data_IF_579317518779
#
_entry.id   IF_579317518779
#
_cell.length_a   1.000
_cell.length_b   1.000
_cell.length_c   1.000
_cell.angle_alpha   90.00
_cell.angle_beta   90.00
_cell.angle_gamma   90.00
#
_symmetry.space_group_name_H-M   'P 1'
#
loop_
_entity.id
_entity.type
_entity.pdbx_description
1 polymer ?
#
# COMPACT_ATOMS: atom_id res chain seq x y z
N UNK A 1 6.62 -0.79 -25.94
CA UNK A 1 6.52 0.20 -25.39
C UNK A 1 7.22 -0.34 -23.81
N UNK A 2 7.70 0.49 -23.57
CA UNK A 2 8.01 0.18 -21.90
C UNK A 2 7.69 1.26 -21.06
N UNK A 3 7.61 1.08 -19.64
CA UNK A 3 7.23 1.91 -18.67
C UNK A 3 7.53 3.39 -19.37
N UNK A 4 8.77 3.51 -19.05
CA UNK A 4 9.37 4.92 -19.43
C UNK A 4 8.62 5.50 -20.55
N UNK A 5 9.22 4.55 -21.82
CA UNK A 5 8.46 5.34 -23.07
C UNK A 5 7.20 5.70 -22.77
N UNK A 6 5.93 5.23 -22.14
CA UNK A 6 4.89 5.06 -22.17
C UNK A 6 4.58 6.29 -21.35
N UNK A 7 5.28 6.31 -20.18
CA UNK A 7 4.82 7.99 -19.12
C UNK A 7 5.71 8.66 -20.13
N UNK A 8 6.38 8.94 -20.92
CA UNK A 8 7.39 10.29 -20.87
C UNK A 8 6.41 10.69 -22.59
N UNK A 9 6.07 9.68 -23.86
CA UNK A 9 5.33 9.96 -24.49
C UNK A 9 3.89 10.33 -23.96
N UNK A 10 2.87 9.91 -23.16
CA UNK A 10 1.46 9.98 -22.70
C UNK A 10 2.01 11.08 -21.46
N UNK A 11 2.42 11.47 -20.78
CA UNK A 11 2.91 12.87 -20.08
C UNK A 11 2.43 13.82 -19.49
N UNK A 12 2.05 13.87 -20.95
CA UNK A 12 1.21 15.57 -20.64
C UNK A 12 -0.66 15.03 -20.29
N UNK A 13 -0.76 14.11 -20.50
CA UNK A 13 -2.32 13.28 -20.27
C UNK A 13 -2.29 12.97 -18.59
N UNK A 14 -1.03 13.00 -17.63
CA UNK A 14 -0.81 11.90 -16.58
C UNK A 14 -0.12 12.60 -15.84
N UNK A 15 0.47 14.36 -15.52
CA UNK A 15 0.73 15.15 -14.55
C UNK A 15 0.37 15.29 -13.29
N UNK A 16 0.23 14.45 -12.10
CA UNK A 16 1.31 15.56 -11.65
C UNK A 16 2.83 14.38 -10.97
N UNK A 17 2.83 13.05 -11.35
CA UNK A 17 3.44 12.24 -10.92
C UNK A 17 4.94 12.81 -11.37
N UNK A 18 6.09 13.19 -9.99
CA UNK A 18 7.08 13.29 -9.82
C UNK A 18 8.39 12.15 -11.05
N UNK A 19 8.16 11.27 -10.71
CA UNK A 19 8.97 10.34 -11.83
C UNK A 19 8.61 10.56 -13.09
N UNK A 20 6.91 11.07 -13.83
CA UNK A 20 7.41 11.75 -15.36
C UNK A 20 8.26 12.89 -15.75
N UNK A 21 8.25 13.50 -14.23
CA UNK A 21 9.47 14.57 -14.49
C UNK A 21 10.75 14.64 -14.99
N UNK A 22 10.86 13.76 -13.75
CA UNK A 22 12.27 13.08 -13.98
C UNK A 22 12.47 12.03 -15.08
N UNK A 23 11.99 11.01 -15.25
CA UNK A 23 11.87 10.87 -16.94
C UNK A 23 12.49 11.79 -18.15
N UNK A 24 11.07 12.83 -18.22
CA UNK A 24 11.17 13.90 -18.67
C UNK A 24 12.83 14.52 -19.18
N UNK A 25 12.95 14.80 -18.02
CA UNK A 25 14.67 15.68 -17.95
C UNK A 25 15.86 14.40 -18.17
N UNK A 26 15.86 13.18 -17.48
CA UNK A 26 16.32 12.43 -17.74
C UNK A 26 16.29 12.06 -19.47
N UNK A 27 15.75 12.14 -20.49
CA UNK A 27 14.87 12.05 -21.64
C UNK A 27 15.72 13.17 -22.59
N UNK A 28 15.02 14.51 -21.77
CA UNK A 28 16.08 15.76 -22.50
C UNK A 28 17.50 15.83 -22.16
N UNK A 29 18.15 14.73 -21.52
CA UNK A 29 19.41 15.25 -21.35
C UNK A 29 20.10 14.17 -22.01
N UNK A 30 19.29 13.67 -22.98
CA UNK A 30 19.91 12.46 -24.33
C UNK A 30 19.51 10.90 -23.73
N UNK A 31 19.22 10.53 -22.40
CA UNK A 31 18.71 9.44 -22.30
C UNK A 31 17.65 8.94 -22.80
N UNK A 32 17.73 7.55 -23.35
CA UNK A 32 16.47 7.06 -24.18
C UNK A 32 15.62 6.18 -23.16
N UNK A 33 14.54 6.90 -23.08
CA UNK A 33 13.40 6.14 -22.22
C UNK A 33 13.50 4.27 -22.03
N UNK A 34 13.53 3.69 -23.31
CA UNK A 34 13.87 2.64 -23.23
C UNK A 34 14.54 1.53 -22.79
N UNK A 35 15.98 2.76 -22.53
CA UNK A 35 16.89 2.20 -21.91
C UNK A 35 16.93 2.76 -19.87
N UNK A 36 15.89 3.28 -19.64
CA UNK A 36 15.60 3.31 -18.04
C UNK A 36 15.31 2.26 -17.87
N UNK A 37 15.55 2.02 -16.63
CA UNK A 37 14.67 0.71 -15.22
C UNK A 37 14.32 1.15 -15.09
N UNK A 38 12.79 1.10 -14.92
CA UNK A 38 11.83 1.57 -13.84
C UNK A 38 11.81 0.56 -12.85
N UNK A 39 12.06 1.27 -11.13
CA UNK A 39 11.65 0.71 -10.44
C UNK A 39 11.03 1.58 -8.97
N UNK A 40 10.21 2.61 -9.62
CA UNK A 40 9.76 3.00 -8.43
C UNK A 40 8.24 2.58 -7.96
N UNK A 41 7.52 2.77 -8.70
CA UNK A 41 5.76 2.90 -8.72
C UNK A 41 5.82 1.71 -8.58
N UNK A 42 5.17 0.94 -7.49
CA UNK A 42 4.97 -0.55 -7.79
C UNK A 42 3.78 -1.34 -8.60
N UNK A 43 3.52 -2.43 -8.79
CA UNK A 43 2.42 -2.79 -9.10
C UNK A 43 1.83 -2.06 -10.74
N UNK A 44 2.41 -1.30 -11.52
CA UNK A 44 1.36 -0.80 -12.14
C UNK A 44 2.02 -1.57 -13.56
N UNK A 45 3.22 -2.33 -13.82
CA UNK A 45 3.71 -2.47 -15.24
C UNK A 45 3.66 -3.84 -15.75
N UNK A 46 3.48 -4.84 -14.62
CA UNK A 46 3.53 -6.30 -14.95
C UNK A 46 2.43 -6.50 -15.87
N UNK A 47 1.91 -7.29 -16.36
CA UNK A 47 0.93 -7.92 -16.98
C UNK A 47 -0.10 -8.69 -16.04
N UNK A 48 -1.21 -8.22 -16.04
CA UNK A 48 -2.55 -8.70 -15.30
C UNK A 48 -2.60 -10.52 -15.41
N UNK A 49 -2.96 -11.04 -14.57
CA UNK A 49 -3.00 -12.22 -14.64
C UNK A 49 -3.95 -13.16 -15.45
N UNK A 50 -3.50 -13.66 -16.74
CA UNK A 50 -3.68 -13.90 -18.07
C UNK A 50 -5.22 -14.81 -17.70
N UNK A 51 -5.70 -15.75 -16.97
CA UNK A 51 -6.87 -16.21 -16.44
C UNK A 51 -7.98 -14.88 -15.85
N UNK A 52 -7.66 -14.33 -14.85
CA UNK A 52 -8.31 -13.02 -15.25
C UNK A 52 -8.77 -11.88 -16.36
N UNK A 53 -7.58 -11.66 -16.60
CA UNK A 53 -7.82 -10.85 -18.16
C UNK A 53 -9.08 -12.15 -19.22
N UNK A 54 -9.04 -13.19 -19.30
CA UNK A 54 -9.88 -13.88 -20.03
C UNK A 54 -10.60 -14.91 -19.39
N UNK A 55 -11.29 -13.57 -18.17
CA UNK A 55 -12.66 -14.13 -17.64
C UNK A 55 -13.59 -12.62 -18.30
N UNK A 56 -12.34 -11.84 -18.79
CA UNK A 56 -13.54 -10.39 -19.06
C UNK A 56 -13.96 -10.77 -20.30
N UNK A 57 -13.65 -11.54 -21.10
CA UNK A 57 -14.19 -12.20 -22.34
C UNK A 57 -14.93 -13.23 -22.10
N UNK A 58 -15.20 -14.12 -21.06
CA UNK A 58 -15.80 -15.09 -20.46
C UNK A 58 -17.26 -15.34 -20.09
N UNK A 59 -16.70 -14.77 -19.09
CA UNK A 59 -17.51 -14.59 -17.44
C UNK A 59 -18.70 -13.36 -17.26
N UNK A 60 -17.97 -12.22 -18.12
CA UNK A 60 -18.99 -11.04 -17.57
C UNK A 60 -20.02 -11.08 -18.81
N UNK A 61 -21.33 -11.12 -17.99
CA UNK A 61 -22.98 -11.52 -18.21
C UNK A 61 -23.20 -10.23 -19.18
N UNK A 62 -24.10 -10.29 -19.99
CA UNK A 62 -24.71 -9.31 -20.82
C UNK A 62 -24.93 -7.77 -19.72
N UNK A 63 -25.81 -8.43 -18.54
CA UNK A 63 -26.63 -7.25 -18.33
C UNK A 63 -25.41 -6.76 -16.75
N UNK A 64 -24.11 -7.09 -16.75
CA UNK A 64 -23.23 -6.80 -16.17
C UNK A 64 -22.54 -5.42 -16.64
N UNK A 65 -23.17 -5.08 -18.11
CA UNK A 65 -22.53 -3.62 -18.71
C UNK A 65 -23.56 -2.85 -18.20
N UNK A 66 -24.20 -2.38 -17.57
CA UNK A 66 -25.23 -1.87 -16.83
C UNK A 66 -25.23 -1.17 -15.55
N UNK A 67 -25.83 -0.31 -14.55
CA UNK A 67 -25.84 -0.07 -13.74
C UNK A 67 -26.06 -1.30 -12.60
N UNK A 68 -25.35 -1.15 -11.54
CA UNK A 68 -25.70 -2.36 -10.22
C UNK A 68 -26.44 -1.53 -9.27
N UNK A 69 -27.55 -1.63 -9.32
CA UNK A 69 -28.85 -0.72 -8.15
C UNK A 69 -27.89 -1.49 -6.52
N UNK A 70 -27.18 -2.43 -6.41
CA UNK A 70 -26.18 -2.02 -4.99
C UNK A 70 -25.21 -1.70 -5.04
N UNK A 71 -25.31 -0.84 -4.25
CA UNK A 71 -24.19 0.37 -3.59
C UNK A 71 -23.09 -0.24 -3.06
N UNK A 72 -23.18 -1.93 -2.51
CA UNK A 72 -22.15 -2.61 -2.16
C UNK A 72 -21.50 -3.67 -3.07
N UNK A 73 -21.40 -2.83 -4.40
CA UNK A 73 -20.70 -3.73 -5.60
C UNK A 73 -22.09 -5.08 -6.27
N UNK A 74 -20.91 -5.53 -7.18
CA UNK A 74 -21.57 -6.54 -7.99
C UNK A 74 -22.00 -7.58 -7.19
N UNK A 75 -23.10 -8.11 -6.85
CA UNK A 75 -23.13 -9.33 -5.69
C UNK A 75 -23.06 -10.37 -5.49
N UNK A 76 -21.92 -11.09 -7.02
CA UNK A 76 -21.62 -12.44 -7.16
C UNK A 76 -20.04 -11.99 -6.69
N UNK A 77 -19.21 -10.70 -6.92
CA UNK A 77 -18.36 -10.30 -6.09
C UNK A 77 -18.26 -10.65 -4.78
N UNK A 78 -19.25 -9.66 -4.37
CA UNK A 78 -19.64 -9.62 -2.66
C UNK A 78 -19.85 -10.52 -1.70
N UNK A 79 -20.54 -11.38 -2.78
CA UNK A 79 -20.52 -13.05 -2.29
C UNK A 79 -19.05 -13.52 -1.98
N UNK A 80 -18.34 -13.65 -2.78
CA UNK A 80 -16.57 -14.04 -2.92
C UNK A 80 -15.72 -13.32 -1.81
N UNK A 81 -16.16 -11.86 -1.45
CA UNK A 81 -15.40 -11.30 -0.42
C UNK A 81 -16.37 -11.97 1.09
N UNK A 82 -17.54 -12.17 1.39
CA UNK A 82 -17.78 -12.27 2.31
C UNK A 82 -17.53 -13.73 2.38
N UNK A 83 -16.96 -14.70 1.71
CA UNK A 83 -17.18 -16.15 1.82
C UNK A 83 -14.80 -15.82 2.09
N UNK A 84 -14.46 -15.68 0.77
CA UNK A 84 -13.08 -15.48 1.02
C UNK A 84 -12.34 -14.98 2.38
N UNK A 85 -12.48 -13.60 2.39
CA UNK A 85 -11.90 -12.69 3.43
C UNK A 85 -11.85 -13.33 5.17
N UNK A 86 -12.93 -14.09 5.44
CA UNK A 86 -13.02 -14.46 6.65
C UNK A 86 -12.74 -15.55 7.11
N UNK A 87 -12.26 -16.43 5.62
CA UNK A 87 -11.22 -17.50 5.72
C UNK A 87 -9.83 -17.28 5.84
N UNK A 88 -9.50 -16.58 5.37
CA UNK A 88 -8.26 -15.99 4.89
C UNK A 88 -7.76 -15.41 6.07
N UNK A 89 -8.55 -14.06 6.67
CA UNK A 89 -7.80 -13.89 7.58
C UNK A 89 -8.41 -14.69 9.17
N UNK A 90 -9.17 -15.34 9.29
CA UNK A 90 -9.24 -16.51 9.86
C UNK A 90 -10.49 -15.51 11.22
N UNK A 91 -10.98 -14.84 10.67
CA UNK A 91 -11.95 -14.01 11.32
C UNK A 91 -12.95 -14.74 12.50
N UNK A 92 -13.23 -14.03 13.59
CA UNK A 92 -14.16 -14.78 14.57
C UNK A 92 -15.75 -14.72 13.36
N UNK A 93 -16.47 -15.79 13.33
CA UNK A 93 -18.10 -15.35 12.94
C UNK A 93 -18.79 -15.45 14.03
N UNK A 94 -19.07 -13.76 13.12
CA UNK A 94 -20.02 -12.70 13.62
C UNK A 94 -21.14 -13.88 14.21
N UNK A 95 -21.68 -12.95 15.40
CA UNK A 95 -22.96 -13.26 16.28
C UNK A 95 -24.18 -13.84 16.07
N UNK A 96 -24.16 -12.84 14.64
CA UNK A 96 -25.00 -12.76 13.57
C UNK A 96 -24.26 -12.28 12.51
N UNK A 97 -25.23 -13.10 10.84
CA UNK A 97 -24.30 -12.41 9.82
C UNK A 97 -24.75 -11.18 9.60
N UNK A 98 -23.65 -10.33 9.40
CA UNK A 98 -24.07 -8.93 8.65
C UNK A 98 -23.94 -7.64 9.84
N UNK A 99 -23.93 -8.47 10.81
CA UNK A 99 -24.62 -7.24 12.15
C UNK A 99 -23.50 -7.02 12.54
N UNK A 100 -21.92 -7.55 12.88
CA UNK A 100 -21.09 -7.38 13.18
C UNK A 100 -19.79 -6.28 13.07
N UNK A 101 -20.03 -7.13 11.71
CA UNK A 101 -19.41 -6.47 9.99
C UNK A 101 -19.49 -7.08 8.93
N UNK A 102 -19.49 -6.56 8.16
CA UNK A 102 -20.05 -6.83 6.53
C UNK A 102 -18.99 -6.51 5.36
N UNK A 103 -19.03 -7.18 4.32
CA UNK A 103 -18.16 -6.60 3.30
C UNK A 103 -18.50 -6.47 2.10
N UNK A 104 -17.87 -5.44 1.56
CA UNK A 104 -18.17 -4.66 0.15
C UNK A 104 -17.33 -4.54 -0.92
N UNK A 105 -17.53 -4.01 -1.93
CA UNK A 105 -16.63 -3.79 -2.72
C UNK A 105 -16.24 -2.16 -2.64
N UNK A 106 -14.82 -1.84 -3.56
CA UNK A 106 -13.98 -0.85 -2.79
C UNK A 106 -14.38 -0.20 -4.40
N UNK A 107 -15.02 0.73 -4.64
CA UNK A 107 -14.88 1.28 -5.76
C UNK A 107 -13.67 2.37 -6.23
N UNK A 108 -12.81 2.49 -7.24
CA UNK A 108 -11.76 3.11 -7.10
C UNK A 108 -10.54 2.81 -6.37
N UNK A 109 -10.41 1.59 -5.60
CA UNK A 109 -9.34 0.89 -5.53
C UNK A 109 -9.37 1.66 -3.28
N UNK A 110 -8.34 1.40 -3.01
CA UNK A 110 -8.12 1.34 -1.28
C UNK A 110 -7.99 3.10 -1.26
N UNK A 111 -7.10 3.75 -1.78
CA UNK A 111 -7.07 5.33 -1.73
C UNK A 111 -8.02 5.44 -1.48
N UNK A 112 -9.18 5.45 -2.60
CA UNK A 112 -10.68 6.43 -2.45
C UNK A 112 -11.67 5.40 -1.26
N UNK A 113 -11.27 4.38 -0.47
CA UNK A 113 -12.17 3.99 0.37
C UNK A 113 -11.49 4.90 1.61
N UNK A 114 -10.06 5.00 1.39
CA UNK A 114 -9.35 5.88 2.63
C UNK A 114 -10.18 6.81 2.97
N UNK A 115 -9.49 8.00 1.68
CA UNK A 115 -10.65 9.04 1.25
C UNK A 115 -11.66 9.36 2.13
N UNK A 116 -12.79 8.86 1.42
CA UNK A 116 -14.34 8.95 2.03
C UNK A 116 -14.51 8.72 3.00
N UNK A 117 -13.36 7.00 4.16
CA UNK A 117 -14.12 7.15 5.04
C UNK A 117 -13.51 8.03 5.88
N UNK A 118 -12.26 8.60 5.81
CA UNK A 118 -11.91 10.40 6.46
C UNK A 118 -12.70 11.30 6.17
N UNK A 119 -13.70 11.25 4.72
CA UNK A 119 -14.80 12.36 5.09
C UNK A 119 -15.26 12.12 5.85
N UNK A 120 -16.06 10.89 5.88
CA UNK A 120 -17.03 10.32 6.71
C UNK A 120 -17.02 10.84 7.99
N UNK A 121 -15.71 10.56 8.40
CA UNK A 121 -15.62 10.72 10.00
C UNK A 121 -14.93 12.29 10.62
N UNK A 122 -14.70 13.02 9.30
CA UNK A 122 -14.83 14.18 9.58
C UNK A 122 -16.11 15.08 9.69
N UNK A 123 -17.21 14.81 8.69
CA UNK A 123 -18.48 14.61 8.99
C UNK A 123 -19.30 13.93 10.02
N UNK A 124 -18.77 12.73 10.51
CA UNK A 124 -19.69 13.02 11.84
C UNK A 124 -19.16 13.43 13.21
N UNK A 125 -18.52 14.29 12.83
CA UNK A 125 -17.94 15.43 14.19
C UNK A 125 -18.80 16.32 14.25
N UNK A 126 -18.84 16.74 15.55
CA UNK A 126 -19.57 18.01 16.15
C UNK A 126 -19.05 18.78 15.92
N UNK A 127 -19.24 19.78 15.08
CA UNK A 127 -18.56 21.64 14.95
C UNK A 127 -17.86 21.71 14.06
N UNK A 128 -18.19 23.08 13.49
CA UNK A 128 -17.04 23.35 12.03
C UNK A 128 -15.30 23.76 12.81
N UNK A 129 -15.45 24.07 14.26
CA UNK A 129 -14.00 24.29 14.21
C UNK A 129 -12.80 23.17 14.51
N UNK A 130 -13.36 21.99 14.29
CA UNK A 130 -13.15 20.74 15.39
C UNK A 130 -11.91 19.76 14.33
N UNK A 131 -10.97 20.21 14.45
CA UNK A 131 -9.84 19.42 13.54
C UNK A 131 -9.77 18.23 13.54
N UNK A 132 -9.89 17.32 12.50
CA UNK A 132 -9.56 15.86 12.58
C UNK A 132 -8.07 15.28 12.96
N UNK A 133 -7.82 14.22 13.31
CA UNK A 133 -6.22 14.37 13.29
C UNK A 133 -5.67 12.68 12.70
N UNK A 134 -4.81 12.27 11.94
CA UNK A 134 -4.89 10.57 12.11
C UNK A 134 -3.44 10.45 12.42
N UNK A 135 -2.79 9.31 13.05
CA UNK A 135 -1.96 8.91 13.07
C UNK A 135 -1.54 7.44 12.65
N UNK A 136 0.09 7.80 11.85
CA UNK A 136 0.82 6.38 10.87
C UNK A 136 1.94 6.65 11.32
N UNK A 137 2.57 5.25 10.30
CA UNK A 137 3.67 5.42 10.84
C UNK A 137 5.06 5.80 10.05
N UNK A 138 6.06 6.59 9.96
CA UNK A 138 7.39 6.87 9.25
C UNK A 138 8.36 5.99 9.74
N UNK A 139 9.01 5.22 8.32
CA UNK A 139 8.77 5.57 6.93
C UNK A 139 7.18 5.05 7.04
N UNK A 140 6.16 5.31 6.04
CA UNK A 140 5.22 4.93 5.41
C UNK A 140 4.63 5.18 4.12
N UNK A 141 3.08 4.89 4.09
CA UNK A 141 2.92 4.93 2.70
C UNK A 141 1.86 6.53 2.90
N UNK A 142 1.89 6.72 1.65
CA UNK A 142 0.90 8.43 1.60
C UNK A 142 -0.09 8.50 1.93
N UNK A 143 -0.04 8.40 3.62
CA UNK A 143 -1.20 8.63 4.01
C UNK A 143 -1.59 9.96 4.04
N UNK A 144 -0.35 10.99 4.38
CA UNK A 144 -0.52 12.74 4.80
C UNK A 144 -1.24 13.12 3.66
N UNK A 145 -0.71 12.54 2.13
CA UNK A 145 -1.51 12.46 0.59
C UNK A 145 -3.14 12.28 0.61
N UNK A 146 -3.47 11.57 1.26
CA UNK A 146 -5.24 10.97 1.29
C UNK A 146 -5.67 11.95 2.48
N UNK A 147 -5.34 12.45 3.96
CA UNK A 147 -6.06 12.72 4.81
C UNK A 147 -5.94 14.37 4.90
N UNK A 148 -4.40 14.92 4.36
CA UNK A 148 -4.21 16.65 4.84
C UNK A 148 -5.27 17.60 3.58
N UNK A 149 -5.32 16.52 3.00
CA UNK A 149 -6.51 16.97 1.60
C UNK A 149 -8.09 17.26 2.65
N UNK A 150 -7.83 16.37 3.30
CA UNK A 150 -9.65 16.80 3.88
C UNK A 150 -9.52 17.40 5.67
N UNK A 151 -8.21 18.07 5.79
CA UNK A 151 -8.02 18.95 6.68
C UNK A 151 -7.46 17.78 8.05
N UNK A 152 -7.26 16.93 7.83
CA UNK A 152 -6.49 16.43 9.18
C UNK A 152 -5.12 16.64 9.46
N UNK A 153 -5.01 16.78 11.05
CA UNK A 153 -3.99 17.13 10.93
C UNK A 153 -3.26 15.58 11.17
N UNK A 154 -1.65 15.18 10.97
CA UNK A 154 -0.80 13.86 10.26
C UNK A 154 -0.09 13.68 11.60
N UNK A 155 -0.10 13.07 12.51
CA UNK A 155 1.22 12.55 13.22
C UNK A 155 1.18 11.30 13.08
N UNK A 156 2.63 11.42 13.38
CA UNK A 156 3.71 10.11 12.98
C UNK A 156 4.66 9.55 14.69
N UNK A 157 4.16 8.20 14.07
CA UNK A 157 5.26 7.20 14.86
C UNK A 157 6.45 6.73 14.35
N UNK A 158 7.34 6.43 15.09
CA UNK A 158 8.53 6.35 14.18
C UNK A 158 8.84 4.90 14.26
N UNK A 159 9.43 4.09 13.14
CA UNK A 159 9.72 3.08 13.41
C UNK A 159 11.37 2.72 13.06
N UNK A 160 11.84 2.13 13.49
CA UNK A 160 13.36 2.47 13.63
C UNK A 160 13.96 1.25 12.64
N UNK A 161 14.95 1.12 12.09
CA UNK A 161 15.01 0.24 10.97
C UNK A 161 16.32 -1.07 11.85
N UNK A 162 16.45 -0.57 13.86
CA UNK A 162 17.24 -1.52 14.17
C UNK A 162 16.32 -2.86 15.05
N UNK A 163 14.96 -2.29 15.14
CA UNK A 163 14.20 -3.41 15.24
C UNK A 163 13.32 -3.84 13.96
N UNK A 164 13.65 -3.96 12.98
CA UNK A 164 13.36 -4.12 11.90
C UNK A 164 11.89 -3.60 11.30
N UNK A 165 12.29 -2.33 11.72
CA UNK A 165 10.78 -1.09 11.62
C UNK A 165 9.77 -2.10 12.35
N UNK A 166 9.75 -2.49 13.48
CA UNK A 166 8.50 -3.36 14.04
C UNK A 166 7.92 -1.90 14.86
N UNK A 167 6.36 -1.71 15.35
CA UNK A 167 5.93 -0.67 15.68
C UNK A 167 6.28 -0.73 17.09
N UNK A 168 7.12 0.15 17.82
CA UNK A 168 7.19 0.20 19.45
C UNK A 168 5.80 0.71 19.67
N UNK A 169 4.74 -0.25 20.90
CA UNK A 169 3.83 0.38 21.16
C UNK A 169 3.83 1.70 22.24
N UNK A 170 4.72 1.77 22.66
CA UNK A 170 4.48 3.01 23.45
C UNK A 170 4.84 4.34 23.16
N UNK A 171 5.59 4.45 21.80
CA UNK A 171 6.05 5.31 20.86
C UNK A 171 4.31 5.52 20.02
N UNK A 172 3.37 4.79 19.87
CA UNK A 172 2.24 4.49 19.43
C UNK A 172 1.36 5.63 20.32
N UNK A 173 1.20 4.30 21.82
CA UNK A 173 0.64 4.92 22.51
C UNK A 173 0.68 6.68 23.15
N UNK A 174 2.09 7.09 23.15
CA UNK A 174 2.53 8.73 22.90
C UNK A 174 2.02 9.19 22.27
N UNK A 175 2.02 8.55 20.63
CA UNK A 175 1.80 10.04 19.41
C UNK A 175 -0.09 9.54 19.22
N UNK A 176 -0.63 8.72 20.06
CA UNK A 176 -2.11 8.79 19.95
C UNK A 176 -2.44 10.18 20.97
N UNK A 177 -2.00 9.76 22.40
CA UNK A 177 -2.16 10.67 23.38
C UNK A 177 -2.16 12.08 23.21
N UNK A 178 -0.87 12.38 22.73
CA UNK A 178 -0.61 13.77 21.64
C UNK A 178 -1.29 14.10 21.05
N UNK A 179 -1.78 13.25 19.69
CA UNK A 179 -3.29 13.56 18.71
C UNK A 179 -4.21 14.08 19.22
N UNK A 180 -4.98 12.89 20.32
CA UNK A 180 -6.09 13.28 20.91
C UNK A 180 -5.94 14.66 22.34
N UNK A 181 -5.07 15.00 22.62
CA UNK A 181 -4.84 16.07 23.40
C UNK A 181 -4.78 17.60 22.43
N UNK A 182 -4.39 17.31 21.39
CA UNK A 182 -4.29 18.15 19.99
C UNK A 182 -5.76 18.75 19.68
N UNK A 183 -6.41 17.53 19.30
CA UNK A 183 -7.46 17.71 18.42
C UNK A 183 -8.61 17.54 19.28
N UNK A 184 -10.32 17.90 18.91
CA UNK A 184 -11.09 18.08 19.13
C UNK A 184 -12.72 17.52 18.32
N UNK A 185 -11.42 16.99 17.47
CA UNK A 185 -12.31 16.29 15.90
C UNK A 185 -11.89 14.69 16.06
N UNK A 186 -12.77 13.63 15.44
CA UNK A 186 -12.50 12.69 15.08
C UNK A 186 -10.54 12.02 14.89
N UNK A 187 -10.35 11.25 15.58
CA UNK A 187 -8.79 10.76 15.47
C UNK A 187 -8.95 9.48 14.65
N UNK A 188 -7.74 8.97 14.17
CA UNK A 188 -7.86 7.58 13.35
C UNK A 188 -6.48 7.55 13.54
N UNK A 189 -6.08 6.23 13.99
CA UNK A 189 -5.30 4.77 13.89
C UNK A 189 -5.25 4.38 12.53
N UNK A 190 -4.45 4.72 11.88
CA UNK A 190 -3.45 3.68 10.90
C UNK A 190 -2.70 2.42 10.89
N UNK A 191 -3.21 1.05 10.44
CA UNK A 191 -2.53 0.12 11.02
C UNK A 191 -2.09 -0.83 9.41
N UNK A 192 -1.08 -0.90 9.34
CA UNK A 192 -0.26 -1.38 7.72
C UNK A 192 1.03 -2.55 8.18
N UNK A 193 0.27 -3.57 8.34
CA UNK A 193 0.73 -4.69 9.15
C UNK A 193 1.55 -5.80 8.25
N UNK A 194 1.10 -5.70 7.08
CA UNK A 194 2.33 -5.59 5.82
C UNK A 194 2.54 -4.52 5.24
N UNK A 195 3.72 -3.84 5.98
CA UNK A 195 4.21 -2.58 6.06
C UNK A 195 5.00 -2.26 4.26
N UNK A 196 4.09 -0.79 4.05
CA UNK A 196 4.76 -0.45 3.17
C UNK A 196 5.19 0.87 3.23
N UNK A 197 6.44 1.03 2.90
CA UNK A 197 7.35 0.94 2.37
C UNK A 197 8.12 -0.55 2.51
N UNK A 198 8.63 -0.94 3.81
CA UNK A 198 9.27 -1.99 4.04
C UNK A 198 9.26 -3.31 3.72
N UNK A 199 8.00 -4.17 3.41
CA UNK A 199 7.83 -4.98 3.04
C UNK A 199 7.47 -6.38 4.87
N UNK A 200 7.51 -5.83 5.40
CA UNK A 200 8.07 -5.81 7.13
C UNK A 200 6.47 -6.58 7.03
N UNK A 201 6.39 -7.56 7.81
CA UNK A 201 5.32 -8.25 8.46
C UNK A 201 5.30 -7.77 10.09
N UNK A 202 4.68 -6.96 10.58
CA UNK A 202 4.30 -6.59 12.20
C UNK A 202 4.33 -7.80 12.79
N UNK A 203 4.59 -7.85 14.56
CA UNK A 203 4.51 -8.78 15.39
C UNK A 203 2.68 -8.51 15.75
N UNK A 204 2.22 -9.50 16.00
CA UNK A 204 0.57 -9.74 16.45
C UNK A 204 0.59 -8.54 17.74
N UNK A 205 1.94 -9.02 18.41
CA UNK A 205 1.85 -8.36 20.04
C UNK A 205 1.48 -7.02 19.65
N UNK A 206 2.54 -6.08 18.80
CA UNK A 206 2.24 -5.11 18.49
C UNK A 206 1.28 -4.54 17.93
N UNK A 207 0.70 -5.45 17.14
CA UNK A 207 -0.49 -4.67 16.18
C UNK A 207 -1.57 -4.70 17.38
N UNK A 208 -1.81 -5.63 18.12
CA UNK A 208 -2.50 -5.80 19.45
C UNK A 208 -2.42 -4.75 20.37
N UNK A 209 -1.50 -3.94 20.93
CA UNK A 209 -1.25 -3.13 21.58
C UNK A 209 -1.40 -1.76 21.03
N UNK A 210 -1.14 -2.02 19.69
CA UNK A 210 -1.48 -0.33 18.82
C UNK A 210 -3.18 -0.38 18.46
N UNK A 211 -3.86 -1.25 18.73
CA UNK A 211 -5.45 -1.49 18.57
C UNK A 211 -6.45 -1.34 20.03
N UNK A 212 -5.17 -1.93 21.00
CA UNK A 212 -5.64 -1.24 22.25
C UNK A 212 -5.81 -0.05 22.71
N UNK A 213 -4.33 0.60 22.37
CA UNK A 213 -4.06 2.34 22.46
C UNK A 213 -5.07 2.97 22.19
N UNK A 214 -5.44 2.75 20.61
CA UNK A 214 -6.26 3.41 19.96
C UNK A 214 -7.57 3.10 20.88
N UNK A 215 -8.51 2.60 21.35
CA UNK A 215 -9.59 2.12 22.26
C UNK A 215 -9.37 3.78 23.08
N UNK A 216 -8.04 3.12 24.29
CA UNK A 216 -7.76 3.83 24.98
C UNK A 216 -8.38 5.25 25.21
N UNK A 217 -8.06 6.06 23.56
CA UNK A 217 -7.87 7.14 23.24
C UNK A 217 -9.33 7.49 22.61
N UNK A 218 -10.31 6.72 22.50
CA UNK A 218 -11.40 6.54 21.28
C UNK A 218 -11.07 6.87 20.09
N UNK A 219 -9.58 6.80 19.62
CA UNK A 219 -9.67 6.61 18.09
C UNK A 219 -9.96 5.48 17.84
N UNK A 220 -10.88 6.16 16.20
CA UNK A 220 -11.42 5.02 14.95
C UNK A 220 -9.80 4.38 14.24
N UNK A 221 -10.35 3.23 13.74
CA UNK A 221 -9.14 2.10 12.95
C UNK A 221 -9.33 2.53 11.65
N UNK A 222 -8.12 2.57 10.71
CA UNK A 222 -8.36 2.18 9.47
C UNK A 222 -7.13 1.15 9.26
N UNK A 223 -7.35 -0.59 9.05
CA UNK A 223 -6.47 -1.21 8.13
C UNK A 223 -6.77 -0.95 7.09
N UNK A 224 -4.68 -0.94 6.75
CA UNK A 224 -4.39 -1.40 5.61
C UNK A 224 -3.60 -2.52 5.19
N UNK A 225 -5.01 -3.16 4.13
CA UNK A 225 -4.24 -4.87 3.84
C UNK A 225 -4.17 -5.05 2.60
N UNK A 226 -3.09 -3.41 1.84
CA UNK A 226 -3.47 -3.73 0.49
C UNK A 226 -2.46 -4.77 0.26
N UNK A 227 -1.45 -5.53 1.33
CA UNK A 227 -0.68 -5.94 0.57
C UNK A 227 -0.56 -7.68 1.42
N UNK A 228 -1.88 -7.68 1.81
CA UNK A 228 -1.88 -9.19 3.18
C UNK A 228 -1.68 -10.29 2.20
N UNK A 229 -1.98 -10.45 0.92
CA UNK A 229 -2.20 -11.89 0.24
C UNK A 229 -0.55 -12.07 -0.26
N UNK A 230 0.12 -11.01 -0.50
CA UNK A 230 1.46 -10.79 -0.90
C UNK A 230 2.70 -11.41 0.18
N UNK A 231 2.75 -12.18 0.73
CA UNK A 231 3.53 -12.45 1.40
C UNK A 231 4.63 -14.00 0.93
N UNK A 232 5.70 -14.43 1.95
CA UNK A 232 6.60 -15.23 1.34
C UNK A 232 6.56 -16.44 1.62
N UNK A 233 6.40 -17.82 1.02
CA UNK A 233 5.56 -19.15 1.43
C UNK A 233 5.93 -19.71 3.36
N UNK A 234 5.64 -20.01 3.63
CA UNK A 234 5.86 -20.36 4.70
C UNK A 234 5.30 -19.15 6.24
N UNK A 235 5.24 -18.32 5.69
CA UNK A 235 5.34 -16.89 6.41
C UNK A 235 3.03 -16.57 6.78
N UNK A 236 3.13 -16.79 7.96
CA UNK A 236 1.41 -15.97 8.50
C UNK A 236 1.57 -14.77 8.44
N UNK A 237 0.76 -14.04 6.93
CA UNK A 237 0.67 -12.65 7.56
C UNK A 237 -0.36 -12.30 8.87
N UNK A 238 0.13 -11.65 9.28
CA UNK A 238 -0.70 -10.48 10.81
C UNK A 238 -2.03 -10.14 10.34
N UNK A 239 -3.09 -11.12 10.56
CA UNK A 239 -4.08 -10.47 10.19
C UNK A 239 -4.65 -8.78 11.28
N UNK A 240 -4.20 -7.62 11.31
CA UNK A 240 -4.84 -6.63 12.14
C UNK A 240 -6.51 -7.03 12.19
N UNK A 241 -7.38 -7.04 10.76
CA UNK A 241 -8.48 -6.94 10.67
C UNK A 241 -9.02 -8.40 12.22
N UNK A 242 -8.49 -9.26 12.39
CA UNK A 242 -8.61 -9.97 13.15
C UNK A 242 -8.92 -9.99 14.26
N UNK A 243 -7.38 -8.77 14.93
CA UNK A 243 -6.84 -8.89 15.95
C UNK A 243 -8.12 -7.46 16.51
N UNK A 244 -8.32 -6.80 15.45
CA UNK A 244 -9.57 -5.34 15.76
C UNK A 244 -10.51 -6.02 16.14
N UNK A 245 -10.97 -6.96 15.87
CA UNK A 245 -12.77 -7.73 15.96
C UNK A 245 -12.32 -8.54 17.11
N UNK A 246 -11.62 -9.00 17.64
CA UNK A 246 -11.47 -9.52 18.68
C UNK A 246 -11.32 -8.48 19.34
N UNK A 247 -10.17 -7.47 19.70
CA UNK A 247 -10.27 -6.50 20.58
C UNK A 247 -12.13 -5.62 20.79
N UNK A 248 -12.28 -5.30 19.60
CA UNK A 248 -13.44 -4.72 19.80
C UNK A 248 -15.08 -5.23 20.23
N UNK A 249 -14.59 -7.15 19.88
CA UNK A 249 -15.76 -8.10 20.46
C UNK A 249 -16.16 -7.55 22.21
N UNK A 250 -14.60 -7.60 22.97
CA UNK A 250 -14.51 -7.41 24.26
C UNK A 250 -15.54 -6.45 24.70
N UNK A 251 -15.55 -5.31 23.97
CA UNK A 251 -16.50 -3.76 23.95
C UNK A 251 -18.05 -3.68 24.26
N UNK A 252 -18.66 -3.60 24.55
CA UNK A 252 -19.88 -2.80 24.55
C UNK A 252 -20.26 -2.31 22.83
N UNK A 253 -21.26 -2.76 22.24
CA UNK A 253 -21.34 -1.83 20.75
C UNK A 253 -21.01 -0.34 20.69
N UNK A 254 -22.17 0.39 21.83
CA UNK A 254 -22.18 0.98 21.86
C UNK A 254 -20.60 2.25 22.58
N UNK A 255 -19.84 1.55 22.57
CA UNK A 255 -18.59 1.97 23.26
C UNK A 255 -17.46 1.53 21.51
N UNK A 256 -17.77 0.72 20.80
CA UNK A 256 -16.43 0.61 19.20
C UNK A 256 -16.72 1.62 18.74
N UNK A 257 -15.67 2.48 18.55
CA UNK A 257 -15.11 3.67 17.67
C UNK A 257 -15.10 2.69 16.28
N UNK A 258 -15.54 4.00 15.15
CA UNK A 258 -15.68 3.44 13.81
C UNK A 258 -14.46 2.64 13.21
N UNK A 259 -14.55 1.86 12.20
CA UNK A 259 -13.57 1.57 11.60
C UNK A 259 -13.91 0.96 10.55
N UNK A 260 -12.78 0.21 9.72
CA UNK A 260 -12.71 0.37 8.43
C UNK A 260 -11.37 -0.29 7.78
N UNK A 261 -11.64 -1.30 7.48
CA UNK A 261 -10.47 -2.49 6.87
C UNK A 261 -10.50 -2.42 5.28
N UNK A 262 -9.48 -2.04 4.83
CA UNK A 262 -8.98 -2.18 3.12
C UNK A 262 -8.48 -2.98 2.73
N UNK A 263 -8.59 -3.66 1.68
CA UNK A 263 -7.71 -4.35 0.86
C UNK A 263 -8.29 -4.21 -0.64
N UNK A 264 -6.74 -4.24 -1.51
CA UNK A 264 -6.45 -4.16 -2.32
C UNK A 264 -6.83 -5.91 -3.27
N UNK A 265 -7.61 -5.76 -3.90
CA UNK A 265 -7.54 -7.14 -5.06
C UNK A 265 -6.83 -6.67 -6.37
N UNK A 266 -6.83 -5.86 -6.96
CA UNK A 266 -5.93 -5.28 -7.88
C UNK A 266 -4.09 -5.55 -7.71
N UNK A 267 -3.98 -5.50 -6.29
CA UNK A 267 -2.01 -5.57 -6.39
C UNK A 267 -1.77 -6.65 -6.57
N UNK A 268 -3.17 -7.85 -6.14
CA UNK A 268 -3.23 -9.31 -6.06
C UNK A 268 -2.47 -10.22 -7.50
N UNK A 269 -3.11 -9.53 -8.36
CA UNK A 269 -3.10 -10.17 -9.75
C UNK A 269 -2.61 -9.28 -10.60
N UNK A 270 -1.73 -8.24 -10.47
CA UNK A 270 -1.25 -7.02 -11.33
C UNK A 270 -2.05 -6.02 -12.29
N UNK A 271 -3.35 -6.01 -11.90
CA UNK A 271 -4.27 -5.19 -12.19
C UNK A 271 -4.77 -3.58 -11.84
N UNK A 272 -4.11 -3.16 -11.23
CA UNK A 272 -4.27 -1.70 -10.19
C UNK A 272 -5.27 -0.92 -11.10
N UNK A 273 -4.71 -0.96 -12.49
CA UNK A 273 -5.96 0.15 -13.36
C UNK A 273 -7.43 -0.36 -13.28
N UNK A 274 -7.48 -1.37 -12.48
CA UNK A 274 -9.22 -1.78 -12.36
C UNK A 274 -9.40 -1.46 -11.08
N UNK A 275 -9.37 -0.92 -10.48
CA UNK A 275 -9.29 -0.04 -8.99
C UNK A 275 -10.30 -0.90 -8.41
N UNK A 276 -10.04 -2.28 -8.40
CA UNK A 276 -11.09 -2.67 -7.43
C UNK A 276 -10.42 -3.15 -5.87
N UNK A 277 -11.30 -3.31 -4.96
CA UNK A 277 -10.42 -3.69 -3.67
C UNK A 277 -12.10 -4.32 -3.08
N UNK A 278 -11.38 -4.60 -1.81
CA UNK A 278 -12.58 -4.97 -0.75
C UNK A 278 -12.57 -4.25 0.77
N UNK A 279 -13.93 -3.90 0.91
CA UNK A 279 -13.97 -3.01 2.32
C UNK A 279 -14.49 -4.26 3.44
N UNK A 280 -14.18 -4.25 4.17
CA UNK A 280 -14.52 -4.51 5.66
C UNK A 280 -14.85 -3.60 6.76
N UNK A 281 -16.27 -3.75 7.45
CA UNK A 281 -16.55 -2.83 8.60
C UNK A 281 -17.68 -2.80 9.05
N UNK A 282 -18.00 -2.36 10.15
CA UNK A 282 -19.36 -2.19 10.27
C UNK A 282 -20.21 -2.01 9.63
N UNK A 283 -21.89 -2.25 9.90
CA UNK A 283 -22.99 -2.44 8.83
C UNK A 283 -22.98 -1.06 8.79
N UNK A 284 -23.65 0.11 9.76
CA UNK A 284 -23.85 1.50 9.72
C UNK A 284 -22.10 2.37 8.65
N UNK A 285 -20.90 1.89 9.17
CA UNK A 285 -20.13 2.66 8.63
C UNK A 285 -20.04 2.71 7.26
N UNK A 286 -20.35 1.00 6.84
CA UNK A 286 -20.48 0.79 4.88
C UNK A 286 -21.99 1.67 4.84
N UNK A 287 -22.90 1.28 5.51
CA UNK A 287 -24.30 2.15 4.88
C UNK A 287 -24.02 3.51 4.74
N UNK A 288 -23.27 4.28 5.41
CA UNK A 288 -22.66 5.66 5.04
C UNK A 288 -21.71 5.99 3.94
N UNK A 289 -20.99 4.96 3.95
CA UNK A 289 -19.77 5.01 2.76
C UNK A 289 -20.55 4.58 1.49
N UNK A 290 -21.57 3.80 1.65
CA UNK A 290 -21.73 3.41 0.29
C UNK A 290 -22.97 3.46 -0.33
N UNK A 291 -24.00 3.91 0.20
CA UNK A 291 -25.61 4.26 0.51
C UNK A 291 -25.99 5.91 0.92
N UNK A 292 -25.01 6.13 1.69
CA UNK A 292 -25.30 7.68 1.09
C UNK A 292 -24.31 8.88 0.79
N UNK A 293 -22.61 8.55 0.63
CA UNK A 293 -21.45 9.08 0.28
C UNK A 293 -21.26 8.89 -1.18
N UNK A 294 -21.75 7.47 -1.46
CA UNK A 294 -21.09 7.17 -2.76
C UNK A 294 -21.63 8.14 -3.98
N UNK A 295 -23.35 7.73 -3.60
CA UNK A 295 -24.30 8.47 -4.65
C UNK A 295 -23.91 10.18 -4.59
N UNK A 296 -23.18 10.58 -4.03
CA UNK A 296 -22.88 12.02 -3.98
C UNK A 296 -21.58 12.57 -5.20
N UNK A 297 -20.71 11.27 -5.12
CA UNK A 297 -19.69 11.61 -5.95
C UNK A 297 -19.97 10.56 -7.29
N UNK A 298 -20.41 9.37 -7.23
CA UNK A 298 -20.48 8.66 -8.42
C UNK A 298 -21.38 7.41 -8.50
N UNK A 299 -21.52 6.11 -9.23
CA UNK A 299 -22.14 5.20 -9.48
C UNK A 299 -20.88 3.78 -8.74
N UNK A 300 -22.22 2.49 -8.87
CA UNK A 300 -21.02 1.27 -8.84
C UNK A 300 -20.28 1.26 -10.65
N UNK A 301 -19.34 1.45 -10.60
CA UNK A 301 -18.23 1.33 -11.42
C UNK A 301 -17.66 0.20 -11.95
N UNK A 302 -16.87 -0.10 -12.96
CA UNK A 302 -16.40 -0.87 -13.08
C UNK A 302 -17.31 -2.33 -13.44
N UNK A 303 -18.08 -2.56 -13.67
CA UNK A 303 -18.92 -4.03 -13.30
C UNK A 303 -18.71 -4.69 -13.96
N UNK A 304 -18.24 -4.51 -15.30
CA UNK A 304 -17.74 -5.81 -15.96
C UNK A 304 -16.26 -5.96 -15.58
N UNK A 305 -15.72 -5.39 -14.91
CA UNK A 305 -13.94 -5.85 -14.24
C UNK A 305 -14.63 -6.35 -12.31
N UNK A 306 -15.54 -6.19 -12.54
CA UNK A 306 -16.19 -7.08 -11.22
C UNK A 306 -16.56 -8.25 -11.06
N UNK A 307 -17.43 -8.64 -12.31
CA UNK A 307 -17.66 -9.68 -12.97
C UNK A 307 -16.60 -10.80 -12.86
N UNK A 308 -15.84 -10.07 -14.25
CA UNK A 308 -14.56 -10.56 -14.46
C UNK A 308 -13.60 -11.47 -13.18
N UNK A 309 -13.51 -10.48 -12.42
CA UNK A 309 -12.34 -10.56 -10.95
C UNK A 309 -13.61 -11.76 -9.68
N UNK A 310 -14.68 -11.86 -10.04
CA UNK A 310 -15.87 -12.73 -9.04
C UNK A 310 -15.79 -13.94 -9.47
N UNK A 311 -15.41 -14.43 -10.90
CA UNK A 311 -15.02 -15.66 -11.82
C UNK A 311 -13.85 -16.09 -11.28
N UNK A 312 -12.59 -15.16 -11.17
CA UNK A 312 -11.65 -15.40 -10.96
C UNK A 312 -11.27 -15.81 -9.47
N UNK A 313 -11.76 -14.96 -8.66
CA UNK A 313 -11.06 -15.24 -7.46
C UNK A 313 -12.42 -16.90 -7.06
N UNK A 314 -13.14 -16.97 -7.86
CA UNK A 314 -13.99 -18.16 -7.73
C UNK A 314 -13.17 -19.77 -7.99
N UNK A 315 -11.98 -19.46 -9.01
CA UNK A 315 -11.27 -20.24 -9.51
C UNK A 315 -10.13 -20.87 -9.03
N UNK A 316 -9.43 -22.25 -8.70
CA UNK A 316 -8.29 -22.48 -8.61
C UNK A 316 -7.02 -21.94 -9.37
N UNK A 317 -7.34 -21.12 -10.15
CA UNK A 317 -6.30 -21.31 -11.30
C UNK A 317 -5.90 -19.28 -9.88
N UNK A 318 -6.58 -18.66 -9.96
CA UNK A 318 -6.90 -17.98 -8.85
C UNK A 318 -5.06 -17.97 -7.77
N UNK A 319 -5.72 -19.32 -7.20
CA UNK A 319 -5.27 -19.67 -5.91
C UNK A 319 -3.72 -20.00 -5.91
N UNK A 320 -3.92 -20.39 -7.43
CA UNK A 320 -2.46 -21.33 -7.96
C UNK A 320 -1.15 -20.12 -8.48
N UNK A 321 -1.91 -18.80 -9.08
CA UNK A 321 -1.21 -17.54 -9.67
C UNK A 321 -0.67 -17.03 -8.28
N UNK A 322 -1.39 -16.84 -7.32
CA UNK A 322 -0.98 -15.85 -5.98
C UNK A 322 -0.17 -17.02 -5.14
N UNK A 323 0.06 -18.33 -5.26
CA UNK A 323 1.20 -19.34 -4.46
C UNK A 323 2.47 -19.20 -5.66
N UNK A 324 2.33 -18.87 -6.65
CA UNK A 324 3.83 -19.07 -7.53
C UNK A 324 3.85 -17.47 -7.83
N UNK A 325 3.24 -16.70 -7.57
CA UNK A 325 3.49 -15.37 -7.21
C UNK A 325 4.38 -14.80 -5.89
N UNK A 326 4.05 -15.54 -4.76
CA UNK A 326 5.21 -15.50 -3.72
C UNK A 326 5.75 -16.34 -3.81
N UNK A 327 6.44 -17.20 -4.20
CA UNK A 327 7.70 -18.31 -4.51
C UNK A 327 8.40 -16.85 -5.48
N UNK A 328 8.15 -16.60 -6.33
CA UNK A 328 8.63 -15.10 -7.33
C UNK A 328 9.13 -14.41 -6.57
N UNK A 329 8.30 -13.57 -5.64
CA UNK A 329 8.63 -12.71 -5.10
C UNK A 329 9.67 -12.76 -3.58
N UNK A 330 10.06 -14.27 -3.27
CA UNK A 330 10.57 -14.46 -2.14
C UNK A 330 12.15 -15.15 -2.91
N UNK A 331 11.83 -15.82 -4.76
CA UNK A 331 13.20 -15.48 -5.05
C UNK A 331 13.85 -14.65 -4.94
N UNK A 332 13.01 -13.37 -5.38
CA UNK A 332 13.72 -12.09 -5.95
C UNK A 332 14.21 -11.09 -4.64
N UNK A 333 13.52 -11.75 -3.31
CA UNK A 333 14.12 -11.29 -2.60
C UNK A 333 15.54 -11.45 -1.99
N UNK A 334 15.79 -13.27 -2.01
CA UNK A 334 16.92 -13.44 -1.98
C UNK A 334 17.89 -12.99 -3.03
N UNK A 335 17.55 -13.07 -4.07
CA UNK A 335 18.57 -12.24 -5.59
C UNK A 335 19.00 -11.37 -4.85
N UNK A 336 17.77 -10.14 -4.84
CA UNK A 336 18.70 -8.45 -4.63
C UNK A 336 19.26 -8.96 -2.97
N UNK A 337 19.09 -9.74 -2.06
CA UNK A 337 19.73 -9.55 -0.75
C UNK A 337 20.83 -9.59 -1.25
N UNK A 338 21.77 -10.61 -2.16
CA UNK A 338 22.73 -11.36 -2.32
C UNK A 338 23.78 -10.06 -3.66
N UNK A 339 22.77 -9.49 -4.29
CA UNK A 339 23.37 -8.28 -5.10
C UNK A 339 23.62 -6.98 -4.31
N UNK A 340 22.65 -6.77 -3.63
CA UNK A 340 22.68 -5.42 -2.70
C UNK A 340 24.07 -5.57 -1.70
N UNK A 341 24.62 -6.93 -1.10
CA UNK A 341 25.56 -6.92 -0.49
C UNK A 341 26.87 -7.04 -1.36
N UNK A 342 27.04 -7.89 -2.53
CA UNK A 342 28.00 -8.46 -3.04
C UNK A 342 28.40 -7.24 -4.51
N UNK A 343 27.60 -6.69 -4.56
CA UNK A 343 27.57 -6.23 -5.98
C UNK A 343 27.88 -4.67 -5.44
N UNK A 344 26.87 -4.01 -4.69
CA UNK A 344 26.61 -2.53 -4.49
C UNK A 344 27.39 -2.46 -2.55
N UNK A 345 28.28 -3.92 -2.06
CA UNK A 345 28.79 -3.04 -0.97
C UNK A 345 27.82 -2.87 0.60
N UNK A 346 26.28 -3.17 0.02
CA UNK A 346 25.59 -2.42 1.29
C UNK A 346 25.94 -3.48 2.42
N UNK A 347 26.12 -3.33 3.62
CA UNK A 347 26.31 -3.83 4.47
C UNK A 347 24.48 -4.31 4.81
N UNK A 348 24.41 -5.29 6.20
CA UNK A 348 23.03 -5.69 6.23
C UNK A 348 21.94 -4.79 6.51
N UNK A 349 22.62 -3.97 7.40
CA UNK A 349 21.62 -2.74 8.23
C UNK A 349 21.22 -1.96 7.52
N UNK A 350 22.15 -2.06 6.16
CA UNK A 350 21.63 -0.92 5.20
C UNK A 350 20.66 -0.88 4.55
N UNK A 351 19.85 -2.06 4.55
CA UNK A 351 18.60 -2.29 3.80
C UNK A 351 18.05 -3.16 4.32
N UNK A 352 16.56 -2.86 4.37
CA UNK A 352 15.73 -3.82 4.95
C UNK A 352 14.54 -4.52 3.67
N UNK A 353 14.57 -6.14 3.92
CA UNK A 353 13.67 -6.64 3.06
C UNK A 353 13.10 -7.65 3.99
N UNK A 354 11.59 -7.47 4.26
CA UNK A 354 10.76 -8.16 4.72
C UNK A 354 10.05 -8.99 4.14
N UNK A 355 9.32 -9.89 4.23
CA UNK A 355 8.58 -11.07 4.37
C UNK A 355 6.97 -10.67 2.99
N UNK A 356 6.73 -9.60 2.97
CA UNK A 356 5.54 -9.33 2.79
C UNK A 356 5.61 -8.21 1.31
N UNK A 357 4.68 -7.82 0.70
CA UNK A 357 4.70 -6.99 -0.19
C UNK A 357 5.87 -6.49 -1.40
N UNK A 358 6.25 -6.57 -2.77
CA UNK A 358 6.80 -6.17 -3.28
C UNK A 358 7.85 -5.23 -3.33
N UNK A 359 8.35 -4.78 -2.21
CA UNK A 359 9.37 -3.64 -1.79
C UNK A 359 10.25 -4.11 -1.08
N UNK A 360 11.11 -3.84 -1.28
CA UNK A 360 12.58 -3.49 -0.52
C UNK A 360 13.02 -1.90 -0.23
N UNK A 361 13.41 -1.60 1.13
CA UNK A 361 13.76 -0.39 1.30
C UNK A 361 15.19 -0.42 2.20
N UNK A 362 16.25 0.63 1.14
CA UNK A 362 17.62 0.80 0.69
C UNK A 362 17.73 2.26 1.52
N UNK A 363 19.15 2.32 2.58
CA UNK A 363 19.64 3.47 3.09
C UNK A 363 20.54 4.26 1.96
N UNK A 364 20.37 5.41 1.57
CA UNK A 364 21.04 6.32 0.80
C UNK A 364 22.42 5.80 1.61
N UNK A 365 23.43 5.82 0.20
CA UNK A 365 24.61 5.36 0.90
C UNK A 365 25.49 6.67 1.73
N UNK A 366 25.88 6.60 2.58
CA UNK A 366 26.93 7.83 3.22
C UNK A 366 27.22 8.99 2.65
N UNK A 367 28.32 8.82 1.92
CA UNK A 367 29.59 9.47 1.32
C UNK A 367 28.17 10.44 -0.02
N UNK A 368 26.60 10.08 0.00
CA UNK A 368 25.69 10.86 -0.96
C UNK A 368 25.35 12.05 0.22
N UNK A 369 25.27 11.52 1.33
CA UNK A 369 24.87 12.92 2.15
C UNK A 369 23.34 13.17 1.71
N UNK A 370 23.28 14.13 3.16
CA UNK A 370 21.83 15.51 2.59
C UNK A 370 22.06 16.06 2.05
N UNK A 371 21.40 15.98 0.15
CA UNK A 371 21.19 17.29 -0.57
C UNK A 371 19.89 17.57 -0.76
N UNK A 372 19.90 18.46 -0.72
CA UNK A 372 18.33 19.51 -0.28
C UNK A 372 17.90 19.41 -1.83
N UNK A 373 19.34 19.85 -2.48
CA UNK A 373 18.72 20.10 -4.27
C UNK A 373 18.70 18.74 -5.39
N UNK A 374 18.73 18.26 -4.30
CA UNK A 374 19.03 16.34 -5.64
C UNK A 374 18.66 15.23 -5.07
N UNK A 375 17.75 14.43 -4.70
CA UNK A 375 17.16 13.43 -3.83
C UNK A 375 17.73 12.26 -4.79
N UNK A 376 18.64 11.49 -4.19
CA UNK A 376 19.47 10.18 -4.51
C UNK A 376 18.56 9.73 -5.46
N UNK A 377 17.68 9.22 -5.46
CA UNK A 377 16.14 8.75 -6.69
C UNK A 377 16.62 9.51 -7.75
N UNK A 378 16.75 10.67 -8.09
CA UNK A 378 17.13 11.51 -9.13
C UNK A 378 18.15 11.43 -9.41
N UNK A 379 20.01 11.43 -8.75
CA UNK A 379 21.08 11.41 -8.96
C UNK A 379 21.30 9.47 -9.40
N UNK A 380 20.51 8.58 -8.71
CA UNK A 380 21.10 7.45 -9.85
C UNK A 380 20.13 7.64 -11.15
N UNK A 381 18.59 7.90 -11.22
CA UNK A 381 18.52 7.87 -12.79
C UNK A 381 19.40 8.94 -13.68
N UNK A 382 19.49 9.50 -13.13
CA UNK A 382 20.90 10.47 -13.82
C UNK A 382 22.22 9.87 -14.35
N UNK A 383 22.64 9.14 -13.10
CA UNK A 383 23.79 8.17 -13.02
C UNK A 383 24.08 6.89 -14.09
N UNK A 384 22.75 6.73 -13.50
CA UNK A 384 22.79 4.49 -14.21
C UNK A 384 21.54 4.67 -15.45
N UNK A 385 20.90 5.34 -14.94
CA UNK A 385 19.45 4.88 -15.86
C UNK A 385 18.53 3.94 -15.13
N UNK A 386 18.82 4.08 -13.72
CA UNK A 386 18.18 3.37 -12.49
C UNK A 386 16.77 4.00 -11.89
N UNK A 387 15.54 4.12 -11.91
CA UNK A 387 14.55 5.35 -11.53
C UNK A 387 14.27 4.32 -10.42
N UNK A 388 14.81 4.79 -9.24
CA UNK A 388 14.21 3.85 -7.50
C UNK A 388 12.93 4.80 -7.03
N UNK A 389 12.41 4.49 -6.00
CA UNK A 389 11.14 4.83 -5.69
C UNK A 389 11.67 5.63 -4.45
N UNK A 390 10.90 6.77 -4.16
CA UNK A 390 10.92 7.19 -2.58
C UNK A 390 10.66 6.26 -1.57
N UNK A 391 11.69 6.24 -0.48
CA UNK A 391 11.91 5.62 0.54
C UNK A 391 10.71 5.68 1.26
N UNK A 392 9.79 7.32 1.39
CA UNK A 392 9.10 7.53 2.19
C UNK A 392 8.04 8.27 1.05
N UNK A 393 6.88 7.45 1.02
CA UNK A 393 6.05 7.79 0.22
C UNK A 393 5.43 9.06 0.55
N UNK A 394 5.54 10.33 0.75
CA UNK A 394 4.53 11.85 1.33
C UNK A 394 4.58 12.67 0.15
N UNK A 395 3.38 13.48 0.13
CA UNK A 395 2.99 14.40 -0.79
C UNK A 395 4.21 15.66 -0.23
N UNK A 396 4.56 15.92 -1.98
CA UNK A 396 6.18 17.22 -1.24
C UNK A 396 5.55 18.11 -0.16
N UNK A 397 6.35 18.52 0.14
CA UNK A 397 6.65 19.19 1.21
C UNK A 397 6.09 19.16 2.38
N UNK A 398 5.34 17.69 3.15
CA UNK A 398 5.44 16.86 4.23
C UNK A 398 6.48 16.01 4.37
N UNK A 399 7.52 16.15 4.03
CA UNK A 399 9.00 15.10 4.36
C UNK A 399 9.50 15.75 5.81
N UNK A 400 9.83 14.44 6.63
CA UNK A 400 10.66 14.84 7.62
C UNK A 400 11.76 14.53 6.99
N UNK A 401 13.15 15.68 7.49
CA UNK A 401 14.33 15.41 7.14
C UNK A 401 14.57 13.69 7.36
N UNK A 402 14.18 12.51 7.85
CA UNK A 402 14.46 10.93 8.07
C UNK A 402 13.70 10.77 6.86
N UNK A 403 13.11 10.36 6.12
CA UNK A 403 12.70 10.14 4.64
C UNK A 403 13.67 10.48 3.56
N UNK A 404 14.58 11.41 3.72
CA UNK A 404 15.56 11.53 2.56
C UNK A 404 16.70 10.42 2.60
N UNK A 405 16.81 9.35 3.87
CA UNK A 405 17.92 8.59 3.83
C UNK A 405 17.68 7.16 3.76
N UNK A 406 16.69 6.79 2.76
CA UNK A 406 16.19 5.87 2.33
C UNK A 406 15.43 6.22 0.40
N UNK A 407 15.80 4.65 0.22
CA UNK A 407 15.05 4.57 -1.40
C UNK A 407 14.13 3.31 -0.95
N UNK A 408 13.05 3.19 -1.93
CA UNK A 408 12.33 1.80 -1.91
C UNK A 408 12.63 1.38 -3.78
N UNK A 409 13.15 0.49 -3.61
CA UNK A 409 12.82 -0.65 -4.61
C UNK A 409 11.83 -1.91 -5.21
N UNK A 410 11.30 -1.64 -6.27
CA UNK A 410 9.85 -1.95 -6.33
C UNK A 410 10.53 -3.30 -7.20
N UNK A 411 10.23 -4.68 -6.74
CA UNK A 411 10.50 -6.31 -7.33
C UNK A 411 10.38 -6.83 -8.03
N UNK A 412 8.98 -6.06 -8.69
CA UNK A 412 8.27 -6.48 -9.57
C UNK A 412 8.59 -7.21 -10.85
N UNK A 413 9.91 -6.42 -11.90
CA UNK A 413 10.34 -7.18 -12.97
C UNK A 413 11.13 -8.21 -12.64
N UNK A 414 11.51 -9.16 -13.86
CA UNK A 414 11.90 -10.21 -13.71
C UNK A 414 13.86 -10.00 -13.06
N UNK A 415 14.21 -11.18 -12.12
CA UNK A 415 15.28 -11.21 -11.83
C UNK A 415 16.39 -10.65 -12.82
N UNK A 416 16.54 -10.77 -14.11
CA UNK A 416 17.64 -10.29 -15.00
C UNK A 416 17.55 -8.47 -15.20
N UNK A 417 16.54 -8.23 -14.79
CA UNK A 417 16.29 -6.65 -15.32
C UNK A 417 16.34 -6.17 -13.30
N UNK A 418 16.26 -6.94 -12.78
CA UNK A 418 16.71 -6.73 -11.12
C UNK A 418 18.30 -6.23 -11.26
N UNK A 419 19.12 -7.43 -11.96
CA UNK A 419 20.31 -7.63 -11.62
C UNK A 419 21.38 -6.65 -12.49
N UNK A 420 20.68 -6.20 -13.84
CA UNK A 420 21.18 -5.28 -14.71
C UNK A 420 20.87 -4.14 -14.03
N UNK A 421 20.02 -3.83 -13.56
CA UNK A 421 19.64 -2.48 -12.46
C UNK A 421 21.10 -2.16 -11.57
N UNK A 422 21.30 -3.42 -10.53
CA UNK A 422 22.29 -3.28 -9.88
C UNK A 422 23.88 -3.48 -10.37
N UNK A 423 23.77 -4.04 -11.83
CA UNK A 423 24.93 -3.58 -12.15
C UNK A 423 25.14 -2.52 -12.44
N UNK A 424 24.43 -1.79 -13.24
CA UNK A 424 24.33 -0.49 -13.47
C UNK A 424 24.50 0.74 -12.27
N UNK A 425 23.98 0.40 -11.43
CA UNK A 425 23.93 1.30 -10.37
C UNK A 425 25.57 1.35 -9.81
N UNK A 426 25.96 -0.02 -10.03
CA UNK A 426 27.76 -0.42 -9.27
C UNK A 426 28.28 0.03 -10.44
N UNK A 427 28.76 0.29 -11.76
CA UNK A 427 29.34 0.84 -13.11
C UNK A 427 29.34 2.28 -12.47
N UNK A 428 28.27 2.94 -12.17
CA UNK A 428 28.19 4.13 -12.03
C UNK A 428 28.75 4.94 -10.85
N UNK A 429 29.57 3.95 -10.47
CA UNK A 429 29.75 4.02 -8.81
C UNK A 429 28.92 4.50 -7.58
N UNK A 430 27.35 3.91 -8.00
CA UNK A 430 26.46 4.03 -6.52
C UNK A 430 26.55 2.77 -5.69
N UNK A 431 28.01 2.31 -5.52
CA UNK A 431 27.98 1.38 -4.23
C UNK A 431 27.98 2.17 -2.80
N UNK A 432 28.12 1.25 -1.59
CA UNK A 432 28.02 1.90 -0.50
C UNK A 432 29.20 2.53 0.06
N UNK A 433 30.29 2.19 -0.59
CA UNK A 433 31.58 3.39 -0.34
C UNK A 433 31.81 3.91 -1.19
N UNK A 434 31.02 4.59 -2.35
CA UNK A 434 31.41 5.24 -3.52
C UNK A 434 32.65 4.79 -4.05
N UNK A 435 32.72 4.96 -5.72
CA UNK A 435 33.47 4.70 -6.69
C UNK A 435 33.11 3.47 -7.50
N UNK A 436 33.29 3.32 -8.58
CA UNK A 436 33.15 2.23 -9.70
C UNK A 436 33.25 0.99 -8.93
N UNK A 437 32.83 0.01 -8.95
CA UNK A 437 33.07 -1.42 -8.11
C UNK A 437 34.22 -1.97 -9.17
N UNK A 438 35.17 -2.17 -8.14
CA UNK A 438 36.42 -2.90 -7.97
C UNK A 438 36.25 -4.37 -8.75
N UNK A 439 36.07 -4.60 -9.70
CA UNK A 439 36.11 -5.55 -10.80
C UNK A 439 37.15 -6.33 -9.88
N UNK A 440 36.19 -7.77 -9.29
CA UNK A 440 36.98 -8.97 -9.06
C UNK A 440 36.79 -9.89 -9.92
#
# INVERSE_FOLDING_TARGET
MSVPETMVRDGDLYNPYEDTELLREATAAGRKAADIIYLSLGETWNGAAPGLVAALGRDVPPHSHGYVLSPYGLPALRRMLRSRIPAEHRLPPPARPGEEYDMAVSHGGTRNAMFHFGRLMAQRSRGPTARPAVVCSSPGWDYPGVFEALGYDVHRFPLDPKTEYQPDPGDVARTLRKARAETSGPLLLVVNAQHNPTGGNWAESAVRAMVRAALEVGSGVLVDDAYYALHDPGVTPVSALRILLEEFGALPAARRPPWLAVRSLSKQFHCNGWGIGALTGPPDVLEDLLGRLLPEYGFVSSVPLQAAMAAWLGSRESDDYLARQRREYALKRAHMARHLTGELGYPQDAFFIGPCGPYLLMRTPPWYGARPDEPYRSFCLRRSGVLLGEGHMTTPGALPATGQDHVRLFLGPGTRTLTRAVQRMAAAGLTWQGGPATGR
#
